data_IF_150643435981
#
_entry.id   IF_150643435981
#
_cell.length_a   1.000
_cell.length_b   1.000
_cell.length_c   1.000
_cell.angle_alpha   90.00
_cell.angle_beta   90.00
_cell.angle_gamma   90.00
#
_symmetry.space_group_name_H-M   'P 1'
#
loop_
_entity.id
_entity.type
_entity.pdbx_description
1 polymer ?
#
# COMPACT_ATOMS: atom_id res chain seq x y z
N UNK A 1 6.26 20.62 16.01
CA UNK A 1 7.10 19.63 15.15
C UNK A 1 5.96 18.36 14.02
N UNK A 2 6.65 18.52 12.81
CA UNK A 2 6.07 17.93 11.86
C UNK A 2 5.87 16.04 12.16
N UNK A 3 5.13 15.19 12.23
CA UNK A 3 5.24 14.03 12.36
C UNK A 3 6.38 13.22 11.62
N UNK A 4 7.42 12.67 12.80
CA UNK A 4 8.07 11.84 11.84
C UNK A 4 7.52 10.51 11.21
N UNK A 5 8.54 10.03 10.07
CA UNK A 5 7.76 8.45 9.04
C UNK A 5 7.20 8.23 10.21
N UNK A 6 7.74 7.09 11.47
CA UNK A 6 7.45 6.28 12.25
C UNK A 6 5.84 6.72 12.56
N UNK A 7 5.75 7.73 12.81
CA UNK A 7 3.97 8.54 13.47
C UNK A 7 3.49 8.47 12.77
N UNK A 8 3.59 8.64 11.26
CA UNK A 8 2.82 8.75 9.96
C UNK A 8 2.32 7.51 9.80
N UNK A 9 3.32 6.61 9.64
CA UNK A 9 2.91 5.14 9.54
C UNK A 9 1.79 4.39 10.27
N UNK A 10 2.06 5.44 12.19
CA UNK A 10 1.40 4.10 13.12
C UNK A 10 0.23 5.01 12.94
N UNK A 11 -0.24 6.00 12.70
CA UNK A 11 -1.42 6.54 12.55
C UNK A 11 -2.07 6.53 11.17
N UNK A 12 -1.63 6.41 10.42
CA UNK A 12 -2.58 6.24 8.94
C UNK A 12 -2.55 5.32 7.97
N UNK A 13 -1.46 4.52 8.82
CA UNK A 13 -1.37 3.23 7.70
C UNK A 13 -1.17 2.15 8.37
N UNK A 14 -0.88 1.92 9.31
CA UNK A 14 -0.85 0.77 10.67
C UNK A 14 -2.66 0.34 10.53
N UNK A 15 -3.16 -0.77 10.37
CA UNK A 15 -4.23 -1.17 10.82
C UNK A 15 -4.00 -2.06 11.53
N UNK A 16 -5.65 -2.76 11.76
CA UNK A 16 -5.43 -3.82 13.00
C UNK A 16 -4.83 -5.04 12.74
N UNK A 17 -4.07 -6.07 13.20
CA UNK A 17 -3.85 -6.98 12.39
C UNK A 17 -4.24 -7.80 11.83
N UNK A 18 -4.07 -8.20 10.73
CA UNK A 18 -5.37 -8.81 10.02
C UNK A 18 -6.12 -10.25 9.75
N UNK A 19 -5.14 -11.21 11.16
CA UNK A 19 -5.74 -12.25 11.69
C UNK A 19 -5.12 -13.12 10.52
N UNK A 20 -4.48 -12.99 9.91
CA UNK A 20 -4.02 -13.93 8.81
C UNK A 20 -2.44 -14.24 8.91
N UNK A 21 -2.79 -15.61 9.56
CA UNK A 21 -1.41 -16.64 9.65
C UNK A 21 -0.17 -16.81 8.50
N UNK A 22 -0.16 -15.66 7.95
CA UNK A 22 0.50 -15.86 5.78
C UNK A 22 1.31 -14.80 6.44
N UNK A 23 0.81 -13.61 7.37
CA UNK A 23 1.30 -12.27 7.34
C UNK A 23 2.32 -12.66 9.08
N UNK A 24 3.73 -13.04 8.71
CA UNK A 24 4.39 -13.62 9.98
C UNK A 24 4.70 -12.28 10.73
N UNK A 25 5.34 -11.44 9.89
CA UNK A 25 5.96 -10.00 10.15
C UNK A 25 4.94 -8.97 9.28
N UNK A 26 4.45 -7.71 9.29
CA UNK A 26 3.28 -7.30 8.98
C UNK A 26 3.81 -5.67 9.26
N UNK A 27 2.95 -4.36 9.46
CA UNK A 27 3.31 -3.01 9.30
C UNK A 27 3.94 -2.79 10.65
N UNK A 28 5.30 -2.09 10.82
CA UNK A 28 5.95 -1.65 11.64
C UNK A 28 7.62 -2.08 12.03
N UNK A 29 7.69 -2.22 11.20
CA UNK A 29 9.33 -2.88 11.22
C UNK A 29 10.25 -2.43 9.57
N UNK A 30 11.38 -2.81 9.34
CA UNK A 30 11.92 -2.41 8.18
C UNK A 30 11.59 -3.34 6.87
N UNK A 31 10.51 -4.35 7.51
CA UNK A 31 10.10 -4.77 6.23
C UNK A 31 9.27 -6.07 7.00
N UNK A 32 8.52 -6.98 6.07
CA UNK A 32 7.77 -7.92 5.82
C UNK A 32 7.89 -9.04 5.71
N UNK A 33 7.34 -10.08 6.73
CA UNK A 33 7.91 -11.82 6.43
C UNK A 33 6.34 -12.54 5.99
N UNK A 34 6.63 -12.90 4.93
CA UNK A 34 5.12 -13.63 4.04
C UNK A 34 5.63 -14.89 3.59
N UNK A 35 4.30 -15.39 4.18
CA UNK A 35 4.08 -17.28 3.92
C UNK A 35 3.55 -17.09 2.62
N UNK A 36 3.83 -17.57 1.82
CA UNK A 36 3.95 -18.13 0.42
C UNK A 36 2.67 -19.78 0.84
N UNK A 37 1.78 -19.55 0.76
CA UNK A 37 0.54 -20.98 0.68
C UNK A 37 1.03 -22.07 -0.17
N UNK A 38 1.66 -23.04 0.61
CA UNK A 38 1.90 -24.68 -0.03
C UNK A 38 1.21 -25.09 -1.41
N UNK A 39 1.99 -25.17 -2.31
CA UNK A 39 1.43 -25.67 -3.87
C UNK A 39 1.18 -24.18 -5.18
N UNK A 40 1.24 -23.13 -3.85
CA UNK A 40 1.05 -21.81 -4.64
C UNK A 40 2.31 -20.80 -5.25
N UNK A 41 2.85 -20.15 -6.50
CA UNK A 41 3.82 -19.11 -6.58
C UNK A 41 3.47 -17.65 -6.48
N UNK A 42 4.75 -17.06 -6.02
CA UNK A 42 4.32 -15.51 -5.67
C UNK A 42 4.40 -15.18 -7.29
N UNK A 43 3.16 -14.06 -7.53
CA UNK A 43 3.43 -13.36 -8.75
C UNK A 43 3.41 -11.68 -7.35
N UNK A 44 4.48 -10.63 -8.62
CA UNK A 44 4.23 -9.43 -8.18
C UNK A 44 3.93 -8.88 -9.30
N UNK A 45 3.10 -7.83 -8.94
CA UNK A 45 2.66 -6.68 -9.88
C UNK A 45 2.80 -5.08 -8.93
N UNK A 46 3.53 -4.03 -9.46
CA UNK A 46 3.43 -2.25 -9.56
C UNK A 46 3.10 -1.73 -10.00
N UNK A 47 2.23 -0.58 -9.43
CA UNK A 47 1.90 0.63 -9.89
C UNK A 47 2.44 1.95 -9.28
N UNK A 48 2.67 2.81 -10.02
CA UNK A 48 3.43 4.27 -9.91
C UNK A 48 2.80 5.29 -10.66
N UNK A 49 2.03 5.84 -9.62
CA UNK A 49 1.28 7.02 -9.86
C UNK A 49 2.11 8.58 -9.55
N UNK A 50 2.14 9.66 -10.83
CA UNK A 50 2.84 10.50 -10.20
C UNK A 50 1.87 12.10 -10.69
N UNK A 51 3.05 13.13 -11.12
CA UNK A 51 1.62 14.31 -10.14
C UNK A 51 0.40 14.74 -11.70
N UNK A 52 0.93 14.05 -13.14
CA UNK A 52 -0.42 13.68 -13.71
C UNK A 52 -1.52 12.86 -13.17
N UNK A 53 -1.28 12.10 -12.87
CA UNK A 53 -2.47 11.43 -11.83
C UNK A 53 -2.89 12.09 -10.71
N UNK A 54 -2.08 12.70 -10.54
CA UNK A 54 -2.45 13.77 -8.89
C UNK A 54 -3.26 14.89 -9.75
N UNK A 55 -3.01 15.01 -10.68
CA UNK A 55 -4.07 16.51 -11.24
C UNK A 55 -5.54 15.74 -11.66
N UNK A 56 -5.82 14.46 -11.90
CA UNK A 56 -6.33 13.89 -12.62
C UNK A 56 -7.65 13.82 -11.43
N UNK A 57 -6.85 13.51 -10.31
CA UNK A 57 -7.81 13.07 -9.37
C UNK A 57 -8.31 13.99 -8.52
N UNK A 58 -7.98 15.36 -9.01
CA UNK A 58 -8.35 16.75 -8.82
C UNK A 58 -7.79 16.70 -6.99
N UNK A 59 -6.61 16.31 -6.78
CA UNK A 59 -5.88 16.76 -5.51
C UNK A 59 -6.67 15.81 -4.08
N UNK A 60 -7.27 15.02 -4.92
CA UNK A 60 -7.80 13.85 -3.95
C UNK A 60 -7.00 12.90 -3.53
N UNK A 61 -6.10 12.49 -2.41
CA UNK A 61 -5.24 11.60 -2.47
C UNK A 61 -6.28 10.10 -1.43
N UNK A 62 -7.03 10.31 -1.17
CA UNK A 62 -8.08 9.07 -0.81
C UNK A 62 -8.76 8.51 -2.76
N UNK A 63 -8.25 9.67 -2.98
CA UNK A 63 -8.71 9.26 -4.80
C UNK A 63 -7.62 8.38 -5.50
N UNK A 64 -6.56 9.20 -5.44
CA UNK A 64 -5.24 8.32 -5.79
C UNK A 64 -5.18 7.27 -4.84
N UNK A 65 -5.13 7.14 -3.91
CA UNK A 65 -4.95 5.55 -3.41
C UNK A 65 -5.82 4.74 -3.79
N UNK A 66 -6.97 4.67 -4.30
CA UNK A 66 -7.69 3.90 -4.63
C UNK A 66 -7.27 3.32 -6.04
N UNK A 67 -6.99 4.69 -7.04
CA UNK A 67 -6.49 4.38 -8.27
C UNK A 67 -5.01 3.21 -8.55
N UNK A 68 -4.27 3.81 -7.31
CA UNK A 68 -2.86 3.27 -7.45
C UNK A 68 -3.43 1.29 -6.91
N UNK A 69 -4.03 1.28 -6.09
CA UNK A 69 -4.32 0.22 -5.69
C UNK A 69 -5.35 -0.69 -6.56
N UNK A 70 -6.25 -0.19 -7.49
CA UNK A 70 -6.72 -0.75 -8.90
C UNK A 70 -6.06 -0.91 -9.67
N UNK A 71 -5.36 -0.13 -10.31
CA UNK A 71 -4.09 -0.18 -10.98
C UNK A 71 -2.95 -1.63 -10.77
N UNK A 72 -2.48 -1.69 -9.58
CA UNK A 72 -1.89 -2.43 -9.03
C UNK A 72 -2.44 -4.27 -9.11
N UNK A 73 -3.38 -4.53 -8.89
CA UNK A 73 -4.46 -5.63 -8.78
C UNK A 73 -4.63 -6.07 -9.87
N UNK A 74 -5.51 -5.18 -11.13
CA UNK A 74 -5.86 -5.45 -12.16
C UNK A 74 -4.89 -6.93 -13.03
N UNK A 75 -3.28 -6.05 -12.99
CA UNK A 75 -2.72 -7.34 -13.76
C UNK A 75 -2.78 -8.39 -13.12
N UNK A 76 -2.96 -8.75 -11.62
CA UNK A 76 -2.99 -10.19 -10.94
C UNK A 76 -4.11 -10.88 -11.65
N UNK A 77 -5.06 -10.05 -11.10
CA UNK A 77 -6.55 -10.27 -11.32
C UNK A 77 -6.42 -10.97 -13.01
N UNK A 78 -5.68 -10.28 -13.97
CA UNK A 78 -5.81 -10.60 -15.96
C UNK A 78 -5.59 -11.34 -15.46
N UNK A 79 -4.06 -11.96 -15.01
CA UNK A 79 -2.85 -13.64 -14.71
C UNK A 79 -3.83 -14.32 -14.12
N UNK A 80 -5.40 -14.22 -13.33
CA UNK A 80 -5.87 -15.31 -12.75
C UNK A 80 -5.23 -15.83 -11.61
N UNK A 81 -4.06 -14.75 -11.24
CA UNK A 81 -3.96 -14.93 -9.23
C UNK A 81 -4.88 -14.38 -8.30
N UNK A 82 -4.96 -14.65 -7.23
CA UNK A 82 -5.16 -14.20 -6.09
C UNK A 82 -5.15 -12.98 -5.09
N UNK A 83 -5.22 -11.75 -5.79
CA UNK A 83 -3.85 -10.89 -4.47
C UNK A 83 -4.04 -11.25 -2.86
N UNK A 84 -3.06 -10.99 -2.70
CA UNK A 84 -2.95 -11.48 -0.82
C UNK A 84 -2.05 -10.62 -0.10
N UNK A 85 -1.21 -9.65 -0.59
CA UNK A 85 -0.73 -8.53 0.15
C UNK A 85 -0.48 -7.69 -0.64
N UNK A 86 -0.16 -6.44 0.16
CA UNK A 86 0.06 -5.16 -0.74
C UNK A 86 1.46 -4.75 0.18
N UNK A 87 2.11 -3.52 -0.83
CA UNK A 87 2.84 -2.37 -0.22
C UNK A 87 3.24 -1.47 -0.12
N UNK A 88 3.18 -0.40 0.21
CA UNK A 88 3.08 1.09 -0.07
C UNK A 88 4.24 1.69 -0.17
N UNK A 89 4.70 2.06 -1.20
CA UNK A 89 5.99 3.25 -1.43
C UNK A 89 5.39 4.55 -1.87
N UNK A 90 5.04 5.28 -0.58
CA UNK A 90 4.79 7.07 -0.70
C UNK A 90 5.98 8.15 -0.44
N UNK A 91 6.07 8.63 -1.32
CA UNK A 91 6.83 10.10 -1.04
C UNK A 91 6.14 11.24 -1.40
N UNK A 92 6.21 11.97 -0.03
CA UNK A 92 5.47 13.36 -0.04
C UNK A 92 6.90 14.37 0.27
N UNK A 93 6.73 15.68 0.01
CA UNK A 93 7.37 16.74 -0.03
C UNK A 93 7.48 17.25 2.03
N UNK A 94 6.22 17.47 2.22
CA UNK A 94 6.14 17.51 3.42
C UNK A 94 5.01 16.75 3.87
N UNK A 95 5.16 16.42 5.17
CA UNK A 95 3.82 15.43 5.54
C UNK A 95 2.58 16.38 5.86
N UNK A 96 1.91 16.44 4.97
CA UNK A 96 0.25 17.15 4.92
C UNK A 96 -0.80 15.32 5.55
N UNK A 97 -1.16 16.11 7.21
CA UNK A 97 -2.24 15.56 7.83
C UNK A 97 -3.45 15.12 7.23
N UNK A 98 -3.71 16.22 6.54
CA UNK A 98 -5.38 16.51 6.21
C UNK A 98 -5.28 15.51 4.55
N UNK A 99 -4.53 15.89 4.20
CA UNK A 99 -4.29 14.50 2.78
C UNK A 99 -4.26 13.23 3.33
N UNK A 100 -3.63 13.00 4.30
CA UNK A 100 -3.02 11.48 4.97
C UNK A 100 -4.48 10.80 5.53
N UNK A 101 -5.20 11.86 5.72
CA UNK A 101 -6.36 11.65 6.63
C UNK A 101 -7.74 10.33 6.28
#
# INVERSE_FOLDING_TARGET
MAPGEFAIIDRYFRRAPSGRDDVVLGIGDDGAVLRVPPGQRLVTAMATLGPADWDACGGDGGRLGRDAMTRAIEPLLAGGARPAWATLALTLSEPDEAWLA
#
